data_IF_042331839945
#
_entry.id   IF_042331839945
#
_cell.length_a   1.000
_cell.length_b   1.000
_cell.length_c   1.000
_cell.angle_alpha   90.00
_cell.angle_beta   90.00
_cell.angle_gamma   90.00
#
_symmetry.space_group_name_H-M   'P 1'
#
loop_
_entity.id
_entity.type
_entity.pdbx_description
1 polymer ?
#
# COMPACT_ATOMS: atom_id res chain seq x y z
N UNK A 1 19.08 -2.47 -5.95
CA UNK A 1 17.34 -1.92 -6.46
C UNK A 1 16.76 -0.53 -4.72
N UNK A 2 16.47 0.19 -5.52
CA UNK A 2 16.43 1.82 -4.39
C UNK A 2 15.03 1.60 -3.70
N UNK A 3 14.41 1.58 -2.51
CA UNK A 3 13.04 1.47 -2.86
C UNK A 3 12.25 2.45 -3.56
N UNK A 4 12.68 2.91 -3.87
CA UNK A 4 12.13 4.30 -4.97
C UNK A 4 11.52 3.48 -6.29
N UNK A 5 12.75 2.27 -7.03
CA UNK A 5 12.38 1.82 -7.81
C UNK A 5 11.13 0.68 -7.68
N UNK A 6 10.56 0.52 -6.57
CA UNK A 6 9.79 -0.41 -6.11
C UNK A 6 8.20 -0.02 -6.46
N UNK A 7 8.21 1.38 -6.30
CA UNK A 7 7.21 1.90 -6.03
C UNK A 7 6.92 2.37 -7.68
N UNK A 8 7.59 2.75 -8.55
CA UNK A 8 7.53 2.65 -10.02
C UNK A 8 7.51 1.74 -10.72
N UNK A 9 7.93 0.71 -10.24
CA UNK A 9 7.97 -0.88 -11.26
C UNK A 9 6.39 -1.28 -10.93
N UNK A 10 6.12 -1.70 -9.66
CA UNK A 10 5.08 -1.86 -8.68
C UNK A 10 3.49 -1.69 -9.82
N UNK A 11 3.11 -2.36 -10.75
CA UNK A 11 1.81 -2.14 -11.17
C UNK A 11 0.85 -2.59 -10.72
N UNK A 12 1.00 -2.82 -8.93
CA UNK A 12 0.43 -3.49 -8.14
C UNK A 12 0.40 -4.06 -5.95
N UNK A 13 0.77 -1.94 -5.94
CA UNK A 13 0.96 -2.17 -4.41
C UNK A 13 -0.30 -1.71 -3.80
N UNK A 14 -1.03 -2.95 -2.97
CA UNK A 14 -2.31 -2.71 -2.41
C UNK A 14 -1.85 -1.69 -1.44
N UNK A 15 -2.97 -1.45 -1.28
CA UNK A 15 -2.88 0.20 -0.14
C UNK A 15 -2.15 -0.58 1.21
N UNK A 16 -2.52 -2.18 1.04
CA UNK A 16 -2.48 -2.56 2.45
C UNK A 16 -0.89 -2.84 2.41
N UNK A 17 -0.27 -3.14 1.39
CA UNK A 17 0.97 -2.98 1.66
C UNK A 17 2.05 -1.70 1.37
N UNK A 18 1.31 -0.64 1.31
CA UNK A 18 1.86 0.74 0.96
C UNK A 18 2.20 1.41 2.28
N UNK A 19 1.80 1.16 3.68
CA UNK A 19 2.24 1.86 5.01
C UNK A 19 3.91 0.69 5.03
N UNK A 20 3.83 -0.32 4.87
CA UNK A 20 4.47 -0.72 5.50
C UNK A 20 6.21 -0.45 4.54
N UNK A 21 5.83 -0.45 3.57
CA UNK A 21 6.79 -0.01 2.34
C UNK A 21 7.47 1.56 3.04
N UNK A 22 6.39 2.05 3.53
CA UNK A 22 6.82 3.56 4.02
C UNK A 22 7.16 3.57 5.40
N UNK A 23 7.31 2.52 5.95
CA UNK A 23 7.57 2.23 6.97
C UNK A 23 9.39 1.92 7.19
N UNK A 24 9.51 0.80 6.45
CA UNK A 24 10.43 0.02 5.95
C UNK A 24 11.37 1.41 5.43
N UNK A 25 11.05 2.17 4.40
CA UNK A 25 11.64 3.46 4.00
C UNK A 25 12.65 3.87 4.58
N UNK A 26 11.32 4.53 5.42
CA UNK A 26 11.70 5.55 6.82
C UNK A 26 12.39 4.95 8.25
N UNK A 27 12.57 3.34 8.33
CA UNK A 27 13.40 2.84 9.32
C UNK A 27 14.59 2.95 8.39
N UNK A 28 15.03 2.57 6.84
CA UNK A 28 15.88 2.74 5.89
C UNK A 28 16.45 3.97 6.33
N UNK A 29 15.83 4.85 6.26
CA UNK A 29 16.43 6.45 6.27
C UNK A 29 17.17 6.73 7.26
N UNK A 30 16.48 6.67 8.25
CA UNK A 30 16.88 6.96 9.77
C UNK A 30 17.92 6.49 9.66
N UNK A 31 18.09 4.98 9.54
CA UNK A 31 19.73 4.12 9.94
C UNK A 31 20.52 4.46 9.34
N UNK A 32 20.70 5.47 8.18
CA UNK A 32 21.34 5.99 7.42
C UNK A 32 21.88 7.45 7.80
N UNK A 33 20.75 7.97 8.91
CA UNK A 33 21.29 9.10 9.60
C UNK A 33 22.41 8.94 10.65
N UNK A 34 22.44 7.61 11.52
CA UNK A 34 23.07 6.90 12.13
C UNK A 34 24.26 6.71 11.64
N UNK A 35 25.37 7.40 12.43
CA UNK A 35 26.92 7.37 11.70
C UNK A 35 27.39 6.11 12.16
N UNK A 36 26.88 5.47 12.67
CA UNK A 36 27.27 3.62 13.54
C UNK A 36 26.18 2.52 12.22
N UNK A 37 25.81 2.85 11.37
CA UNK A 37 25.28 1.77 10.79
C UNK A 37 26.16 1.69 9.18
N UNK A 38 26.23 0.50 8.56
CA UNK A 38 26.21 0.54 7.03
C UNK A 38 25.45 0.60 6.22
N UNK A 39 25.60 1.30 4.98
CA UNK A 39 25.56 1.49 3.84
C UNK A 39 24.90 0.53 2.58
N UNK A 40 25.10 -0.75 3.09
CA UNK A 40 25.12 -1.59 2.23
C UNK A 40 26.35 -2.62 2.35
N UNK A 41 26.32 -3.90 1.90
CA UNK A 41 27.41 -4.51 1.52
C UNK A 41 28.49 -4.01 0.89
N UNK A 42 27.72 -3.68 -0.69
CA UNK A 42 28.48 -3.11 -1.70
C UNK A 42 29.31 -1.81 -1.28
N UNK A 43 28.18 -0.80 -0.85
CA UNK A 43 28.58 0.06 -0.51
C UNK A 43 29.80 0.14 0.53
N UNK A 44 29.99 -0.28 1.40
CA UNK A 44 30.91 -0.62 2.69
C UNK A 44 31.60 -1.44 2.05
N UNK A 45 31.80 -2.20 1.30
CA UNK A 45 32.78 -2.70 0.39
C UNK A 45 34.02 -2.01 -0.49
N UNK A 46 32.93 -0.96 -0.96
CA UNK A 46 33.81 0.06 -1.85
C UNK A 46 34.44 1.45 -0.93
N UNK A 47 33.53 1.61 0.10
CA UNK A 47 34.43 2.67 1.10
C UNK A 47 35.92 1.91 1.57
N UNK A 48 35.69 0.44 2.02
CA UNK A 48 36.96 -0.17 2.50
C UNK A 48 38.08 0.24 1.86
N UNK A 49 37.96 0.42 0.11
CA UNK A 49 38.94 0.29 -0.96
C UNK A 49 38.96 1.65 -1.24
N UNK A 50 38.30 2.77 -0.64
CA UNK A 50 38.80 4.10 -0.60
C UNK A 50 39.61 4.62 0.59
N UNK A 51 40.68 5.59 0.15
CA UNK A 51 41.81 6.18 0.62
C UNK A 51 41.12 6.75 1.96
N UNK A 52 41.46 6.82 3.51
CA UNK A 52 40.88 7.82 5.09
C UNK A 52 40.31 9.05 4.58
N UNK A 53 40.92 9.95 4.12
CA UNK A 53 40.32 11.66 3.77
C UNK A 53 39.36 11.48 2.39
N UNK A 54 39.70 10.41 1.34
CA UNK A 54 37.98 10.52 0.67
C UNK A 54 36.98 9.73 0.80
N UNK A 55 37.13 8.58 1.69
CA UNK A 55 36.45 7.81 2.92
C UNK A 55 35.48 8.64 3.76
N UNK A 56 36.12 9.47 4.49
CA UNK A 56 35.72 10.83 5.35
C UNK A 56 34.50 11.44 4.68
N UNK A 57 35.16 12.12 3.17
CA UNK A 57 34.23 13.17 2.62
C UNK A 57 32.89 12.54 1.93
N UNK A 58 33.27 11.52 1.27
CA UNK A 58 32.03 10.37 1.07
C UNK A 58 31.16 9.66 2.07
N UNK A 59 31.69 9.53 3.34
CA UNK A 59 30.39 9.30 4.67
C UNK A 59 29.88 10.59 5.16
N UNK A 60 30.78 11.57 5.09
CA UNK A 60 29.79 13.15 5.41
C UNK A 60 28.55 13.26 4.38
N UNK A 61 29.29 13.31 3.11
CA UNK A 61 28.30 13.67 1.90
C UNK A 61 26.63 12.50 1.88
N UNK A 62 27.16 10.93 2.03
CA UNK A 62 26.12 10.46 2.03
C UNK A 62 25.48 10.55 3.32
N UNK A 63 25.96 10.73 4.57
CA UNK A 63 25.00 11.24 6.19
C UNK A 63 24.47 12.22 5.28
N UNK A 64 24.57 13.68 4.96
CA UNK A 64 24.08 14.52 4.71
C UNK A 64 23.53 14.11 3.52
N UNK A 65 22.85 13.16 2.31
CA UNK A 65 21.96 12.84 1.44
C UNK A 65 21.06 12.16 2.40
N UNK A 66 21.43 11.30 3.09
CA UNK A 66 20.29 10.55 3.87
C UNK A 66 19.73 11.20 4.61
N UNK A 67 19.95 12.43 5.42
CA UNK A 67 19.24 13.42 6.51
C UNK A 67 18.41 14.38 5.68
N UNK A 68 18.86 15.07 4.40
CA UNK A 68 17.92 15.20 3.44
C UNK A 68 16.98 14.67 3.29
N UNK A 69 17.12 13.34 2.31
CA UNK A 69 16.01 12.78 2.04
C UNK A 69 15.35 12.13 3.25
N UNK A 70 15.33 11.43 4.55
CA UNK A 70 14.47 11.45 5.68
C UNK A 70 13.68 12.94 6.10
N UNK A 71 14.68 14.41 5.91
CA UNK A 71 13.41 15.10 6.19
C UNK A 71 12.47 15.69 5.19
N UNK A 72 12.75 15.16 3.74
CA UNK A 72 11.80 14.97 3.01
C UNK A 72 10.50 14.12 3.03
N UNK A 73 11.27 12.48 3.29
CA UNK A 73 10.37 11.91 3.63
C UNK A 73 9.22 11.77 4.70
N UNK A 74 9.88 12.24 5.91
CA UNK A 74 9.09 12.74 7.36
C UNK A 74 7.76 13.73 6.77
N UNK A 75 8.26 15.15 6.26
CA UNK A 75 7.66 16.07 6.04
C UNK A 75 6.37 15.66 4.93
N UNK A 76 6.47 14.60 4.08
CA UNK A 76 5.44 14.11 3.38
C UNK A 76 4.83 12.83 3.63
N UNK A 77 5.20 12.06 4.79
CA UNK A 77 4.70 10.80 5.44
C UNK A 77 3.86 11.01 6.47
N UNK A 78 4.62 11.92 7.38
CA UNK A 78 3.97 12.18 8.77
C UNK A 78 2.72 13.21 8.40
N UNK A 79 2.58 13.46 7.05
CA UNK A 79 1.63 14.79 7.54
C UNK A 79 0.71 13.75 6.23
N UNK A 80 1.04 12.76 5.91
CA UNK A 80 0.06 12.04 4.48
C UNK A 80 -1.43 12.03 5.09
N UNK A 81 -2.51 12.40 4.32
CA UNK A 81 -4.00 12.28 4.67
C UNK A 81 -4.16 11.00 5.09
N UNK A 82 -3.62 10.26 4.21
CA UNK A 82 -4.21 8.68 4.48
C UNK A 82 -3.41 7.86 5.08
N UNK A 83 -2.34 8.17 5.73
CA UNK A 83 -1.59 7.51 6.19
C UNK A 83 -2.15 6.92 7.51
N UNK A 84 -3.10 7.26 8.26
CA UNK A 84 -3.77 6.24 9.13
C UNK A 84 -4.60 5.26 8.88
N UNK A 85 -5.52 5.89 7.46
CA UNK A 85 -6.02 4.85 6.85
C UNK A 85 -5.29 3.50 6.17
N UNK A 86 -4.31 4.07 5.56
CA UNK A 86 -3.44 2.54 5.20
C UNK A 86 -2.55 1.88 6.50
N UNK A 87 -2.18 2.36 7.32
CA UNK A 87 -2.13 1.76 8.69
C UNK A 87 -3.15 1.09 9.23
N UNK A 88 -4.52 1.26 9.08
CA UNK A 88 -5.56 0.36 9.84
C UNK A 88 -6.05 -0.66 8.98
N UNK A 89 -5.93 -0.34 7.64
CA UNK A 89 -6.38 -1.39 6.73
C UNK A 89 -5.81 -2.58 6.30
N UNK A 90 -4.54 -2.47 7.18
CA UNK A 90 -3.52 -3.93 7.20
C UNK A 90 -4.22 -5.38 8.17
N UNK A 91 -5.35 -5.06 8.71
CA UNK A 91 -5.82 -5.51 9.35
C UNK A 91 -6.68 -7.14 8.80
N UNK A 92 -6.68 -6.31 7.12
CA UNK A 92 -7.75 -6.79 6.05
C UNK A 92 -6.05 -7.96 5.28
N UNK A 93 -5.04 -8.20 5.95
CA UNK A 93 -3.96 -8.96 5.25
C UNK A 93 -3.48 -10.07 6.47
N UNK A 94 -4.48 -11.34 6.45
CA UNK A 94 -3.79 -11.78 7.21
C UNK A 94 -2.40 -12.27 8.05
N UNK A 95 -1.76 -11.91 7.53
CA UNK A 95 0.03 -11.86 7.78
C UNK A 95 0.23 -11.09 8.55
N UNK A 96 -0.42 -10.03 8.83
CA UNK A 96 -0.28 -8.61 9.94
C UNK A 96 -1.41 -8.74 10.55
N UNK A 97 -2.70 -9.12 10.23
CA UNK A 97 -4.06 -9.33 11.12
C UNK A 97 -3.48 -9.72 12.56
N UNK A 98 -2.56 -10.88 12.85
CA UNK A 98 -2.26 -10.95 14.65
C UNK A 98 -1.59 -9.81 15.10
N UNK A 99 -0.91 -9.02 14.65
CA UNK A 99 -0.10 -7.62 15.17
C UNK A 99 -1.26 -6.47 15.49
N UNK A 100 -2.21 -6.57 14.81
CA UNK A 100 -3.29 -5.61 14.80
C UNK A 100 -4.46 -5.79 15.36
N UNK A 101 -5.13 -4.70 16.10
CA UNK A 101 -5.98 -4.64 17.38
C UNK A 101 -7.29 -5.17 17.02
N UNK A 102 -7.93 -6.41 17.88
CA UNK A 102 -8.99 -7.17 17.16
C UNK A 102 -10.35 -6.70 17.65
N UNK A 103 -10.15 -5.48 18.54
CA UNK A 103 -12.12 -5.08 18.69
C UNK A 103 -11.79 -3.58 17.59
N UNK A 104 -13.01 -3.65 17.23
CA UNK A 104 -13.93 -3.07 16.08
C UNK A 104 -13.66 -2.12 16.71
N UNK A 105 -13.70 -1.05 17.34
CA UNK A 105 -13.84 0.59 17.92
C UNK A 105 -12.82 0.91 17.78
N UNK A 106 -11.00 0.29 17.37
CA UNK A 106 -10.15 0.90 17.02
C UNK A 106 -10.07 1.04 15.45
N UNK A 107 -11.07 0.55 14.44
CA UNK A 107 -11.25 0.22 13.17
C UNK A 107 -12.02 1.71 12.71
N UNK A 108 -12.61 2.69 13.89
CA UNK A 108 -13.77 3.55 13.43
C UNK A 108 -13.46 4.34 12.41
N UNK A 109 -12.18 4.85 11.89
CA UNK A 109 -12.12 5.56 11.22
C UNK A 109 -12.24 5.10 9.38
N UNK A 110 -12.11 3.55 9.18
CA UNK A 110 -13.14 3.05 8.19
C UNK A 110 -14.44 3.25 8.32
N UNK A 111 -15.07 3.67 7.44
CA UNK A 111 -16.88 3.93 7.12
C UNK A 111 -17.18 2.79 7.52
N UNK A 112 -17.30 1.69 7.39
CA UNK A 112 -18.53 0.70 7.32
C UNK A 112 -18.11 0.77 8.85
N UNK A 113 -17.33 0.99 9.52
CA UNK A 113 -16.87 0.27 10.76
C UNK A 113 -17.09 1.20 12.07
N UNK A 114 -17.65 3.22 11.36
CA UNK A 114 -17.97 4.07 12.06
C UNK A 114 -19.30 3.20 12.44
N UNK A 115 -20.42 2.92 12.11
CA UNK A 115 -21.39 2.74 12.15
C UNK A 115 -22.01 1.39 11.56
N UNK A 116 -21.28 -0.27 12.33
CA UNK A 116 -21.25 -0.87 11.67
C UNK A 116 -22.73 -1.53 11.83
N UNK A 117 -23.65 -2.34 10.51
CA UNK A 117 -24.00 -3.40 10.94
C UNK A 117 -24.13 -4.03 11.90
N UNK A 118 -25.22 -4.75 12.65
CA UNK A 118 -25.55 -6.20 13.51
C UNK A 118 -24.79 -7.20 12.90
N UNK A 119 -25.28 -7.23 11.35
CA UNK A 119 -24.64 -8.65 10.53
C UNK A 119 -22.77 -8.44 10.33
N UNK A 120 -22.13 -7.05 10.22
CA UNK A 120 -20.67 -7.04 9.70
C UNK A 120 -19.93 -7.19 11.50
N UNK A 121 -20.66 -6.43 12.10
CA UNK A 121 -20.64 -6.84 14.21
C UNK A 121 -20.13 -8.32 13.92
N UNK A 122 -21.05 -9.24 13.85
CA UNK A 122 -21.05 -10.68 14.43
C UNK A 122 -19.79 -11.75 13.19
N UNK A 123 -20.20 -10.87 12.18
CA UNK A 123 -18.97 -11.70 10.79
C UNK A 123 -17.58 -10.73 11.44
N UNK A 124 -17.41 -9.78 11.62
CA UNK A 124 -16.09 -9.73 12.60
C UNK A 124 -15.80 -10.06 13.29
N UNK A 125 -16.64 -10.73 14.49
CA UNK A 125 -16.18 -11.47 15.57
C UNK A 125 -15.83 -12.54 15.59
N UNK A 126 -16.43 -13.31 14.47
CA UNK A 126 -16.53 -14.40 13.41
C UNK A 126 -14.72 -14.66 12.63
N UNK A 127 -14.66 -13.43 11.84
CA UNK A 127 -13.22 -13.52 11.34
C UNK A 127 -12.16 -13.81 12.63
N UNK A 128 -12.39 -12.50 13.57
CA UNK A 128 -11.40 -12.33 14.59
C UNK A 128 -10.89 -13.85 14.85
N UNK A 129 -11.60 -14.54 14.98
CA UNK A 129 -11.33 -16.03 15.93
C UNK A 129 -11.11 -17.18 14.90
N UNK A 130 -11.20 -16.75 13.59
CA UNK A 130 -10.75 -17.82 12.45
C UNK A 130 -9.95 -17.33 11.47
N UNK A 131 -9.00 -16.04 11.77
CA UNK A 131 -8.24 -16.26 10.91
C UNK A 131 -7.41 -17.09 10.32
N UNK A 132 -7.51 -17.32 9.43
CA UNK A 132 -6.68 -18.49 8.45
C UNK A 132 -5.22 -17.65 7.72
N UNK A 133 -4.52 -18.12 8.22
CA UNK A 133 -3.13 -17.65 7.49
C UNK A 133 -2.84 -18.06 6.41
N UNK A 134 -2.74 -16.40 5.56
CA UNK A 134 -2.63 -16.67 4.07
C UNK A 134 -1.55 -17.48 3.58
N UNK A 135 -1.46 -18.25 2.69
CA UNK A 135 -0.62 -19.35 2.21
C UNK A 135 0.44 -18.32 0.98
N UNK A 136 0.90 -18.81 0.91
CA UNK A 136 2.38 -18.20 0.25
C UNK A 136 1.73 -17.73 -1.66
N UNK A 137 1.02 -18.45 -1.71
CA UNK A 137 0.84 -18.35 -2.96
C UNK A 137 -0.53 -18.02 -3.92
N UNK A 138 -1.41 -17.49 -2.22
CA UNK A 138 -2.77 -16.70 -2.87
C UNK A 138 -2.72 -15.35 -2.79
N UNK A 139 -3.17 -14.74 -3.59
CA UNK A 139 -3.46 -13.61 -3.55
C UNK A 139 -4.50 -12.98 -2.50
N UNK A 140 -3.73 -11.36 -2.05
CA UNK A 140 -5.09 -11.27 -0.82
C UNK A 140 -6.82 -10.96 -1.71
N UNK A 141 -6.76 -10.54 -2.71
CA UNK A 141 -7.88 -10.93 -3.38
C UNK A 141 -8.73 -11.64 -3.43
N UNK A 142 -8.02 -13.13 -3.59
CA UNK A 142 -8.49 -14.51 -3.93
C UNK A 142 -9.05 -15.12 -2.32
N UNK A 143 -8.08 -14.63 -1.36
CA UNK A 143 -8.30 -15.04 0.05
C UNK A 143 -9.79 -14.37 0.33
N UNK A 144 -9.87 -12.77 0.05
CA UNK A 144 -11.11 -12.51 0.66
C UNK A 144 -12.33 -13.04 0.07
N UNK A 145 -11.97 -13.61 -1.87
CA UNK A 145 -13.61 -13.82 -2.39
C UNK A 145 -13.96 -15.46 -1.75
N UNK A 146 -12.50 -16.20 -1.43
CA UNK A 146 -13.30 -17.22 -0.66
C UNK A 146 -13.73 -17.56 0.64
N UNK A 147 -13.99 -16.33 1.37
CA UNK A 147 -14.18 -16.24 2.79
C UNK A 147 -15.38 -16.63 2.79
N UNK A 148 -15.76 -16.81 4.05
CA UNK A 148 -17.55 -17.22 4.51
C UNK A 148 -17.76 -16.02 5.13
N UNK A 149 -17.76 -14.61 5.29
CA UNK A 149 -17.97 -13.45 5.33
C UNK A 149 -17.82 -12.64 4.77
N UNK A 150 -19.24 -12.66 4.42
CA UNK A 150 -19.55 -11.92 2.77
C UNK A 150 -19.20 -10.09 3.57
N UNK A 151 -20.08 -9.71 4.25
CA UNK A 151 -19.68 -8.53 5.09
C UNK A 151 -18.05 -7.51 4.97
N UNK A 152 -17.87 -8.60 5.99
CA UNK A 152 -16.16 -8.58 6.11
C UNK A 152 -15.41 -8.37 4.60
N UNK A 153 -15.47 -9.56 3.94
CA UNK A 153 -15.09 -9.36 2.62
C UNK A 153 -15.10 -8.72 1.88
N UNK A 154 -16.69 -8.29 1.60
CA UNK A 154 -16.95 -6.78 0.74
C UNK A 154 -16.17 -5.50 1.19
N UNK A 155 -16.38 -5.22 2.32
CA UNK A 155 -15.70 -4.43 2.92
C UNK A 155 -13.80 -4.12 2.77
N UNK A 156 -13.69 -5.62 2.82
CA UNK A 156 -11.66 -5.65 3.05
C UNK A 156 -11.85 -5.26 1.07
N UNK A 157 -12.16 -5.86 0.57
CA UNK A 157 -12.35 -5.80 -0.97
C UNK A 157 -12.14 -4.27 -1.62
N UNK A 158 -12.95 -3.59 -0.87
CA UNK A 158 -12.95 -2.36 -1.28
C UNK A 158 -11.66 -1.02 -0.27
N UNK A 159 -10.82 -1.73 0.67
CA UNK A 159 -10.00 -0.90 1.05
C UNK A 159 -8.43 -1.55 0.77
N UNK A 160 -8.16 -2.42 0.16
CA UNK A 160 -7.20 -3.55 -0.64
C UNK A 160 -6.56 -2.58 -1.98
N UNK A 161 -8.05 -2.13 -2.80
CA UNK A 161 -7.63 -1.66 -4.19
C UNK A 161 -7.87 -0.13 -3.85
N UNK A 162 -7.94 0.55 -2.81
CA UNK A 162 -7.79 1.78 -2.05
C UNK A 162 -6.36 2.28 -2.53
N UNK A 163 -6.54 3.58 -3.50
CA UNK A 163 -5.69 3.99 -4.38
C UNK A 163 -4.53 4.72 -3.13
N UNK A 164 -3.11 4.30 -3.24
CA UNK A 164 -2.05 4.81 -2.68
C UNK A 164 -1.52 6.12 -3.02
N UNK A 165 -1.70 6.43 -4.00
CA UNK A 165 -0.96 7.74 -4.30
C UNK A 165 -2.08 8.67 -5.11
N UNK A 166 -1.59 10.11 -4.92
CA UNK A 166 -2.40 11.48 -6.28
C UNK A 166 -2.35 10.97 -7.53
N UNK A 167 -0.98 10.15 -7.61
CA UNK A 167 -0.62 9.79 -9.18
C UNK A 167 -1.66 8.49 -9.61
N UNK A 168 -1.85 7.54 -8.69
CA UNK A 168 -2.88 6.51 -9.46
C UNK A 168 -4.50 7.06 -9.31
N UNK A 169 -4.51 8.05 -8.52
CA UNK A 169 -5.99 8.57 -8.42
C UNK A 169 -5.93 9.63 -9.71
N UNK A 170 -4.89 10.34 -10.49
CA UNK A 170 -4.85 11.22 -11.29
C UNK A 170 -4.70 10.30 -12.18
N UNK A 171 -4.32 9.19 -12.67
CA UNK A 171 -4.30 7.95 -13.57
C UNK A 171 -5.48 7.28 -13.96
N UNK A 172 -6.00 7.36 -12.84
CA UNK A 172 -7.58 6.68 -12.62
C UNK A 172 -8.72 7.69 -13.42
N UNK A 173 -8.42 8.85 -12.98
CA UNK A 173 -9.13 10.32 -13.24
C UNK A 173 -8.83 10.31 -14.93
N UNK A 174 -8.04 10.23 -15.20
CA UNK A 174 -7.13 10.82 -16.63
C UNK A 174 -8.18 9.51 -17.76
N UNK A 175 -7.89 8.05 -17.44
CA UNK A 175 -8.44 7.46 -17.89
C UNK A 175 -10.26 7.36 -17.92
N UNK A 176 -10.70 7.70 -16.66
CA UNK A 176 -12.40 8.35 -16.46
C UNK A 176 -12.46 9.20 -17.57
N UNK A 177 -11.60 10.47 -17.31
CA UNK A 177 -12.08 11.37 -18.36
C UNK A 177 -11.85 10.82 -20.01
N UNK A 178 -11.06 10.25 -20.57
CA UNK A 178 -10.46 9.06 -21.70
C UNK A 178 -12.06 8.62 -21.99
N UNK A 179 -12.81 8.32 -21.42
CA UNK A 179 -14.36 7.20 -21.16
C UNK A 179 -15.05 8.74 -21.32
N UNK A 180 -15.10 9.53 -21.23
CA UNK A 180 -16.14 11.27 -20.73
C UNK A 180 -16.01 11.55 -22.31
N UNK A 181 -14.34 11.49 -23.15
CA UNK A 181 -14.59 12.18 -24.02
C UNK A 181 -15.58 11.97 -25.38
N UNK A 182 -15.72 12.76 -26.06
CA UNK A 182 -16.87 13.06 -27.31
C UNK A 182 -16.97 11.89 -28.49
N UNK A 183 -16.10 10.99 -27.97
CA UNK A 183 -15.79 9.73 -29.41
C UNK A 183 -17.03 8.67 -28.99
N UNK A 184 -18.59 9.39 -27.55
CA UNK A 184 -19.72 8.53 -27.74
C UNK A 184 -20.71 9.07 -27.20
N UNK A 185 -21.39 9.32 -28.30
CA UNK A 185 -23.12 9.86 -27.99
C UNK A 185 -23.66 8.36 -27.45
N UNK A 186 -24.20 8.90 -26.47
CA UNK A 186 -25.37 8.04 -25.48
C UNK A 186 -25.07 7.37 -24.51
N UNK A 187 -23.85 7.42 -23.74
CA UNK A 187 -23.68 6.79 -22.40
C UNK A 187 -24.33 7.53 -21.31
N UNK A 188 -25.01 6.73 -20.70
CA UNK A 188 -25.27 7.92 -19.14
C UNK A 188 -24.38 7.42 -18.13
N UNK A 189 -24.53 8.80 -17.08
CA UNK A 189 -23.12 8.60 -15.98
C UNK A 189 -22.98 7.12 -15.56
N UNK A 190 -24.51 6.65 -15.28
CA UNK A 190 -24.62 5.58 -14.28
C UNK A 190 -23.81 4.34 -15.50
N UNK A 191 -24.14 4.30 -16.43
CA UNK A 191 -23.27 3.60 -17.50
C UNK A 191 -21.92 3.46 -17.37
N UNK A 192 -21.29 5.07 -17.61
CA UNK A 192 -19.75 4.98 -17.62
C UNK A 192 -19.11 4.21 -16.69
N UNK A 193 -19.97 5.30 -15.43
CA UNK A 193 -19.29 4.08 -14.21
C UNK A 193 -19.27 3.22 -14.41
N UNK A 194 -20.51 1.99 -14.98
CA UNK A 194 -20.44 0.97 -15.21
C UNK A 194 -19.07 0.24 -15.52
N UNK A 195 -18.82 0.89 -16.87
CA UNK A 195 -18.07 0.44 -17.67
C UNK A 195 -16.29 1.32 -17.29
N UNK A 196 -16.32 2.02 -16.38
CA UNK A 196 -15.21 2.21 -15.87
C UNK A 196 -14.74 1.35 -14.93
N UNK A 197 -15.34 0.65 -13.86
CA UNK A 197 -15.70 -0.60 -13.34
C UNK A 197 -14.87 -1.79 -14.09
N UNK A 198 -15.49 -1.71 -15.15
CA UNK A 198 -15.55 -3.30 -16.10
C UNK A 198 -14.12 -3.35 -16.90
N UNK A 199 -13.70 -1.88 -16.91
CA UNK A 199 -12.44 -1.82 -17.60
C UNK A 199 -11.04 -2.01 -16.72
N UNK A 200 -11.28 -1.12 -15.40
CA UNK A 200 -10.34 -1.54 -14.23
C UNK A 200 -10.04 -2.85 -13.99
N UNK A 201 -11.36 -3.48 -13.74
CA UNK A 201 -11.57 -4.93 -13.86
C UNK A 201 -11.19 -5.82 -14.87
N UNK A 202 -11.43 -5.38 -16.30
CA UNK A 202 -10.91 -6.24 -17.27
C UNK A 202 -9.19 -6.78 -17.74
N UNK A 203 -8.46 -5.75 -17.03
CA UNK A 203 -7.28 -5.65 -16.57
C UNK A 203 -6.49 -7.27 -15.86
N UNK A 204 -7.86 -7.55 -15.62
CA UNK A 204 -7.77 -8.89 -14.73
C UNK A 204 -7.72 -10.37 -15.67
N UNK A 205 -8.53 -9.96 -16.95
CA UNK A 205 -8.67 -11.13 -17.69
C UNK A 205 -8.00 -11.53 -18.63
N UNK A 206 -6.28 -11.12 -18.67
CA UNK A 206 -5.45 -11.69 -19.24
C UNK A 206 -4.71 -12.58 -18.54
N UNK A 207 -5.85 -13.00 -17.26
CA UNK A 207 -4.95 -14.40 -16.30
C UNK A 207 -5.83 -15.40 -16.84
N UNK A 208 -6.75 -15.07 -17.95
CA UNK A 208 -7.39 -16.49 -18.36
C UNK A 208 -6.83 -17.55 -19.61
N UNK A 209 -6.05 -17.45 -19.86
CA UNK A 209 -5.07 -18.09 -20.97
C UNK A 209 -4.54 -19.32 -20.39
N UNK A 210 -5.67 -20.57 -20.12
CA UNK A 210 -4.77 -21.90 -20.13
C UNK A 210 -6.20 -22.60 -20.14
#
# INVERSE_FOLDING_TARGET
>A
MTALTILEGTHRTTAVSAYNIMEDLGSYLVNGTAKTCGFGAKTDELLRKTGVRERKQVLDDLHDAFHLAFTKFSKHWDTHPAREIYKLIRVFDPRQAPAMEKRMEAYTRLIPMANPSQELSEQWIAYQHSREPLAADVTLADYWRGMRFPKVAEMAMSYIYFPVSSVDCERSLAKYKTLLTDKREALTELNTKRLTIMYFNGDVSDRWKT
#
